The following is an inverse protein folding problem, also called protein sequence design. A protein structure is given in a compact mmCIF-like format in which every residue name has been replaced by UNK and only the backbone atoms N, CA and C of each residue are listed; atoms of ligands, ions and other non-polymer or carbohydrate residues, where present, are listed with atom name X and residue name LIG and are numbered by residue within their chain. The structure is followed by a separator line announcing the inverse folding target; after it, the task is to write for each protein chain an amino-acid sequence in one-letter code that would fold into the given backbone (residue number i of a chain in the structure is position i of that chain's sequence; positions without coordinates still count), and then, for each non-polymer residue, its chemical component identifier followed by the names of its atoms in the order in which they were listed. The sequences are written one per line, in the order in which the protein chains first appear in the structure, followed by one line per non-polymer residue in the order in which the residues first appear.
data_IF_932961442846
#
_entry.id   IF_932961442846
#
_cell.length_a   1.000
_cell.length_b   1.000
_cell.length_c   1.000
_cell.angle_alpha   90.00
_cell.angle_beta   90.00
_cell.angle_gamma   90.00
#
_symmetry.space_group_name_H-M   'P 1'
#
loop_
_entity.id
_entity.type
_entity.pdbx_description
1 polymer ?
#
# COMPACT_ATOMS: atom_id res chain seq x y z
N UNK A 1 62.61 14.95 7.19
CA UNK A 1 62.18 14.68 8.20
C UNK A 1 60.29 14.83 8.35
N UNK A 2 59.95 15.08 7.21
CA UNK A 2 58.80 15.19 7.19
C UNK A 2 58.26 13.63 6.74
N UNK A 3 58.43 12.63 5.95
CA UNK A 3 57.66 11.34 5.49
C UNK A 3 57.79 10.84 6.88
N UNK A 4 58.53 10.61 8.46
CA UNK A 4 58.04 9.75 9.70
C UNK A 4 57.06 10.31 10.02
N UNK A 5 56.18 11.06 10.33
CA UNK A 5 54.96 12.44 10.48
C UNK A 5 53.55 11.95 9.31
N UNK A 6 54.11 11.12 7.92
CA UNK A 6 53.22 11.17 7.56
C UNK A 6 51.92 10.21 7.67
N UNK A 7 52.69 8.67 8.07
CA UNK A 7 52.18 7.68 8.45
C UNK A 7 51.33 7.45 9.53
N UNK A 8 51.58 8.14 10.96
CA UNK A 8 50.76 8.49 11.96
C UNK A 8 49.91 9.59 11.50
N UNK A 9 49.88 10.49 10.78
CA UNK A 9 48.96 10.99 10.14
C UNK A 9 47.97 10.54 9.70
N UNK A 10 48.40 9.84 8.11
CA UNK A 10 47.28 8.67 7.60
C UNK A 10 46.61 7.90 8.33
N UNK A 11 46.92 7.18 9.03
CA UNK A 11 46.35 6.70 10.15
C UNK A 11 45.51 6.94 11.02
N UNK A 12 45.86 8.37 11.67
CA UNK A 12 44.81 8.99 12.35
C UNK A 12 43.96 9.27 11.58
N UNK A 13 43.53 10.18 10.06
CA UNK A 13 42.45 10.01 9.10
C UNK A 13 41.56 8.93 8.89
N UNK A 14 42.00 7.65 9.17
CA UNK A 14 41.36 6.85 8.65
C UNK A 14 40.77 6.48 9.55
N UNK A 15 40.91 6.57 11.33
CA UNK A 15 40.50 6.09 12.05
C UNK A 15 39.04 7.35 12.52
N UNK A 16 39.27 7.98 11.69
CA UNK A 16 38.12 9.45 11.60
C UNK A 16 37.06 9.09 10.56
N UNK A 17 37.21 8.75 9.73
CA UNK A 17 36.06 7.63 8.94
C UNK A 17 35.33 6.83 9.75
N UNK A 18 34.75 7.37 10.85
CA UNK A 18 33.45 6.42 11.71
C UNK A 18 32.43 6.97 10.77
N UNK A 19 32.07 6.22 9.52
CA UNK A 19 30.96 6.34 8.97
C UNK A 19 29.73 6.22 9.94
N UNK A 20 28.50 7.28 10.11
CA UNK A 20 27.69 7.34 10.88
C UNK A 20 26.82 6.53 10.22
N UNK A 21 27.10 5.33 10.83
CA UNK A 21 25.89 4.28 10.64
C UNK A 21 24.45 4.88 11.47
N UNK A 22 23.64 5.81 10.74
CA UNK A 22 22.59 6.27 11.17
C UNK A 22 21.78 4.95 10.94
N UNK A 23 21.45 4.17 11.76
CA UNK A 23 20.35 3.10 11.30
C UNK A 23 18.94 3.67 10.78
N UNK A 24 18.67 4.07 9.75
CA UNK A 24 17.08 4.29 9.03
C UNK A 24 17.70 4.07 7.60
N UNK A 25 18.25 2.99 7.73
CA UNK A 25 18.00 2.51 6.18
C UNK A 25 16.91 1.94 6.31
N UNK A 26 15.77 2.82 5.48
CA UNK A 26 14.45 2.19 5.46
C UNK A 26 14.00 1.08 4.73
N UNK A 27 15.32 -0.10 4.29
CA UNK A 27 15.15 -1.11 3.85
C UNK A 27 15.57 -1.97 3.99
N UNK A 28 16.06 -2.38 5.94
CA UNK A 28 16.54 -3.60 5.60
C UNK A 28 15.81 -3.74 7.11
N UNK A 29 14.28 -4.18 6.69
CA UNK A 29 13.33 -4.54 8.16
C UNK A 29 13.12 -6.44 8.45
N UNK A 30 14.41 -6.61 9.02
CA UNK A 30 14.23 -8.20 9.89
C UNK A 30 12.95 -8.49 10.56
N UNK A 31 12.15 -7.35 10.91
CA UNK A 31 11.00 -7.76 11.67
C UNK A 31 9.87 -8.47 10.87
N UNK A 32 9.49 -9.49 11.41
CA UNK A 32 8.53 -10.14 10.29
C UNK A 32 7.45 -9.59 10.82
N UNK A 33 6.15 -9.29 9.68
CA UNK A 33 5.03 -8.87 9.95
C UNK A 33 4.00 -9.42 10.90
N UNK A 34 3.54 -8.52 11.84
CA UNK A 34 2.57 -9.01 13.11
C UNK A 34 1.53 -10.27 13.15
N UNK A 35 0.75 -9.92 11.74
CA UNK A 35 -0.02 -10.59 11.35
C UNK A 35 -0.92 -10.64 9.99
N UNK A 36 -1.20 -11.06 9.22
CA UNK A 36 -2.07 -10.74 8.13
C UNK A 36 -2.71 -9.77 7.48
N UNK A 37 -3.24 -8.96 8.61
CA UNK A 37 -4.55 -7.93 8.12
C UNK A 37 -3.57 -6.87 8.91
N UNK A 38 -2.49 -6.23 8.87
CA UNK A 38 -1.47 -5.37 9.48
C UNK A 38 -1.80 -4.05 9.07
N UNK A 39 -2.14 -4.11 7.29
CA UNK A 39 -1.81 -3.12 6.64
C UNK A 39 -3.66 -2.34 6.69
N UNK A 40 -4.10 -3.53 6.92
CA UNK A 40 -6.42 -3.41 6.46
C UNK A 40 -5.98 -2.42 8.07
N UNK A 41 -5.81 -3.39 9.27
CA UNK A 41 -5.66 -2.70 10.28
C UNK A 41 -5.39 -1.15 10.61
N UNK A 42 -4.28 -0.53 9.84
CA UNK A 42 -3.79 0.39 9.79
C UNK A 42 -4.42 1.65 8.71
N UNK A 43 -4.59 1.06 7.93
CA UNK A 43 -5.74 1.60 6.83
C UNK A 43 -7.32 1.97 7.71
N UNK A 44 -8.06 0.80 8.16
CA UNK A 44 -9.04 1.06 8.46
C UNK A 44 -9.01 2.20 10.41
N UNK A 45 -7.82 2.29 11.00
CA UNK A 45 -7.42 3.55 11.71
C UNK A 45 -7.35 4.87 11.07
N UNK A 46 -6.32 5.18 9.94
CA UNK A 46 -6.49 6.31 9.42
C UNK A 46 -7.99 6.69 9.19
N UNK A 47 -8.75 6.05 8.43
CA UNK A 47 -10.31 6.50 8.35
C UNK A 47 -11.33 6.16 9.23
N UNK A 48 -11.08 6.00 10.03
CA UNK A 48 -12.12 5.85 11.40
C UNK A 48 -11.45 7.21 12.08
N UNK A 49 -10.70 7.41 12.00
CA UNK A 49 -9.79 8.81 12.54
C UNK A 49 -10.14 9.76 11.68
N UNK A 50 -10.77 10.04 10.62
CA UNK A 50 -11.78 11.07 9.72
C UNK A 50 -10.70 11.74 9.08
N UNK A 51 -9.43 11.25 8.70
CA UNK A 51 -8.12 11.46 8.11
C UNK A 51 -8.38 11.89 6.49
N UNK A 52 -8.45 13.34 6.07
CA UNK A 52 -8.70 13.55 4.77
C UNK A 52 -8.53 12.25 3.68
N UNK A 53 -9.34 11.93 2.89
CA UNK A 53 -7.82 11.48 1.83
C UNK A 53 -8.75 11.83 -0.02
N UNK A 54 -8.22 11.34 -0.57
CA UNK A 54 -8.73 11.07 -2.35
C UNK A 54 -8.88 9.74 -2.63
N UNK A 55 -9.48 9.20 -3.53
CA UNK A 55 -9.63 8.10 -4.17
C UNK A 55 -9.63 7.94 -5.46
N UNK A 56 -8.50 7.10 -6.36
CA UNK A 56 -8.36 6.95 -7.85
C UNK A 56 -8.59 5.68 -8.39
N UNK A 57 -9.39 5.37 -8.58
CA UNK A 57 -8.98 3.64 -9.46
C UNK A 57 -8.11 3.75 -10.67
N UNK A 58 -7.28 3.30 -10.81
CA UNK A 58 -6.27 2.68 -11.86
C UNK A 58 -6.34 1.69 -13.02
N UNK A 59 -7.09 1.64 -13.64
CA UNK A 59 -7.19 0.41 -14.68
C UNK A 59 -5.77 0.05 -15.60
N UNK A 60 -5.46 -1.22 -15.72
CA UNK A 60 -3.98 -1.60 -15.65
C UNK A 60 -3.87 -1.90 -17.41
N UNK A 61 -5.39 -2.28 -17.93
CA UNK A 61 -5.31 -2.70 -19.21
C UNK A 61 -5.12 -1.63 -19.93
N UNK A 62 -6.27 -0.20 -19.87
CA UNK A 62 -6.14 0.86 -19.94
C UNK A 62 -5.41 2.16 -20.25
N UNK A 63 -4.35 1.79 -18.66
CA UNK A 63 -3.33 2.58 -18.41
C UNK A 63 -4.01 4.20 -17.96
N UNK A 64 -5.21 3.79 -17.56
CA UNK A 64 -5.63 5.30 -17.30
C UNK A 64 -6.15 5.29 -15.73
N UNK A 65 -5.85 6.63 -14.98
CA UNK A 65 -6.25 6.65 -13.34
C UNK A 65 -7.55 7.49 -13.92
N UNK A 66 -8.57 7.16 -13.21
CA UNK A 66 -9.78 7.98 -13.10
C UNK A 66 -9.92 8.32 -11.64
N UNK A 67 -10.40 9.44 -11.42
CA UNK A 67 -10.94 10.30 -10.14
C UNK A 67 -11.33 9.80 -9.91
N UNK A 68 -11.90 9.11 -8.34
CA UNK A 68 -13.82 9.02 -7.80
C UNK A 68 -14.04 10.17 -7.02
N UNK A 69 -15.55 10.19 -7.22
CA UNK A 69 -15.97 11.46 -6.56
C UNK A 69 -16.55 11.09 -5.18
N UNK A 70 -16.38 12.14 -4.33
CA UNK A 70 -16.71 12.08 -3.00
C UNK A 70 -17.88 11.42 -2.16
N UNK A 71 -19.27 11.52 -3.45
CA UNK A 71 -20.48 10.53 -2.49
C UNK A 71 -19.78 8.80 -2.97
N UNK A 72 -18.86 8.51 -3.59
CA UNK A 72 -18.45 6.80 -3.71
C UNK A 72 -17.97 6.34 -2.94
N UNK A 73 -17.10 7.17 -1.69
CA UNK A 73 -15.64 7.32 -0.93
C UNK A 73 -16.82 6.38 0.19
N UNK A 74 -17.79 6.22 0.43
CA UNK A 74 -18.28 4.94 1.36
C UNK A 74 -18.38 4.31 1.13
N UNK A 75 -17.84 3.15 -0.40
CA UNK A 75 -17.39 2.08 -0.46
C UNK A 75 -16.06 1.55 -0.19
N UNK A 76 -15.35 2.51 0.95
CA UNK A 76 -13.78 1.95 1.15
C UNK A 76 -14.29 1.53 2.32
N UNK A 77 -15.40 2.75 3.31
CA UNK A 77 -15.74 1.93 4.84
C UNK A 77 -16.37 0.94 4.59
N UNK A 78 -17.65 0.50 3.51
CA UNK A 78 -18.03 -0.83 3.46
C UNK A 78 -17.80 -2.09 3.26
N UNK A 79 -16.46 -1.65 2.61
CA UNK A 79 -15.86 -2.83 2.01
C UNK A 79 -14.97 -3.36 3.87
N UNK A 80 -14.07 -2.53 3.69
CA UNK A 80 -13.52 -2.77 5.31
C UNK A 80 -13.74 -3.14 6.57
N UNK A 81 -15.22 -2.40 6.65
CA UNK A 81 -16.24 -3.24 7.68
C UNK A 81 -16.78 -4.24 7.47
N UNK A 82 -17.18 -4.92 6.10
CA UNK A 82 -17.44 -6.21 6.02
C UNK A 82 -16.39 -7.36 5.98
N UNK A 83 -14.98 -6.88 5.80
CA UNK A 83 -14.11 -8.10 6.32
C UNK A 83 -14.24 -8.75 7.57
N UNK A 84 -14.23 -9.82 7.56
CA UNK A 84 -14.27 -10.70 8.75
C UNK A 84 -12.65 -11.33 8.97
N UNK A 85 -12.54 -12.66 10.23
CA UNK A 85 -11.24 -12.82 10.03
C UNK A 85 -10.91 -13.91 9.10
N UNK A 86 -12.02 -14.56 8.56
CA UNK A 86 -11.88 -15.39 7.42
C UNK A 86 -11.58 -15.12 5.93
N UNK A 87 -11.81 -13.64 6.34
CA UNK A 87 -11.08 -13.43 4.60
C UNK A 87 -10.15 -13.17 4.33
N UNK A 88 -8.92 -13.34 5.72
CA UNK A 88 -7.30 -12.52 5.33
C UNK A 88 -6.44 -14.23 5.00
N UNK A 89 -6.34 -14.33 3.97
CA UNK A 89 -5.85 -15.06 3.65
C UNK A 89 -4.00 -14.81 3.90
N UNK A 90 -3.41 -16.25 3.84
CA UNK A 90 -1.74 -16.13 3.68
C UNK A 90 -1.07 -15.56 2.57
N UNK A 91 -0.01 -15.20 2.44
CA UNK A 91 0.53 -14.11 1.33
C UNK A 91 0.70 -15.32 -0.09
N UNK A 92 0.90 -16.43 0.31
CA UNK A 92 1.03 -17.19 -0.73
C UNK A 92 -0.51 -17.76 -1.42
N UNK A 93 -1.44 -17.36 -0.86
CA UNK A 93 -2.88 -17.30 -1.77
C UNK A 93 -2.56 -16.37 -2.92
N UNK A 94 -2.13 -15.48 -2.87
CA UNK A 94 -1.76 -14.04 -3.82
C UNK A 94 -1.65 -14.85 -5.29
N UNK A 95 -2.59 -14.32 -6.15
CA UNK A 95 -2.38 -14.54 -7.76
C UNK A 95 -1.27 -14.12 -8.00
N UNK A 96 -0.22 -15.29 -8.86
CA UNK A 96 0.94 -14.81 -9.93
C UNK A 96 -0.09 -13.70 -11.51
N UNK A 97 -1.06 -13.67 -11.52
CA UNK A 97 -1.75 -12.34 -12.05
C UNK A 97 -1.30 -11.13 -12.10
N UNK A 98 -1.58 -10.07 -13.30
CA UNK A 98 -1.26 -8.50 -12.83
C UNK A 98 -2.97 -8.36 -12.33
N UNK A 99 -2.96 -7.04 -11.42
CA UNK A 99 -3.90 -6.88 -11.02
C UNK A 99 -5.00 -5.89 -12.43
N UNK A 100 -5.68 -6.09 -12.13
CA UNK A 100 -6.93 -5.43 -13.15
C UNK A 100 -7.32 -3.98 -12.99
N UNK A 101 -7.23 -3.80 -11.81
CA UNK A 101 -7.35 -2.27 -11.21
C UNK A 101 -6.82 -2.11 -9.95
N UNK A 102 -6.06 -0.91 -9.56
CA UNK A 102 -5.50 -0.36 -8.21
C UNK A 102 -6.21 0.77 -8.00
N UNK A 103 -7.20 0.73 -6.38
CA UNK A 103 -7.60 1.91 -6.01
C UNK A 103 -6.33 2.20 -5.27
N UNK A 104 -6.18 3.61 -5.44
CA UNK A 104 -4.94 4.41 -4.55
C UNK A 104 -5.69 5.14 -3.79
N UNK A 105 -6.28 4.73 -2.23
CA UNK A 105 -6.24 6.02 -1.31
C UNK A 105 -5.06 6.90 -0.88
N UNK A 106 -5.22 8.11 -0.88
CA UNK A 106 -4.34 8.93 -0.79
C UNK A 106 -4.55 10.17 -0.08
N UNK A 107 -3.92 10.01 0.88
CA UNK A 107 -4.05 10.98 2.52
C UNK A 107 -2.78 12.10 1.86
N UNK A 108 -2.74 12.76 2.75
CA UNK A 108 -1.96 14.23 2.47
C UNK A 108 -0.18 13.62 2.89
N UNK A 109 0.41 12.86 3.51
CA UNK A 109 1.73 12.62 3.66
C UNK A 109 1.72 10.63 3.55
N UNK A 110 0.51 10.41 2.72
CA UNK A 110 0.55 8.66 2.89
C UNK A 110 -0.28 8.20 2.15
N UNK A 111 0.10 7.06 1.32
CA UNK A 111 -1.15 6.37 0.27
C UNK A 111 -1.23 4.50 0.53
N UNK A 112 -1.89 4.19 0.34
CA UNK A 112 -2.73 2.88 0.19
C UNK A 112 -3.36 2.81 -0.88
N UNK A 113 -2.45 1.49 -1.59
CA UNK A 113 -3.18 0.75 -2.68
C UNK A 113 -3.86 -0.73 -2.62
N UNK A 114 -4.79 -0.40 -3.25
CA UNK A 114 -5.90 -2.06 -2.86
C UNK A 114 -5.58 -2.63 -4.61
N UNK A 115 -4.85 -3.20 -4.67
CA UNK A 115 -5.05 -4.14 -5.92
C UNK A 115 -5.90 -5.30 -6.17
N UNK A 116 -7.37 -5.07 -7.09
CA UNK A 116 -8.24 -5.90 -7.32
C UNK A 116 -7.53 -7.27 -8.34
N UNK A 117 -7.68 -8.07 -8.10
CA UNK A 117 -6.89 -8.97 -8.82
C UNK A 117 -8.08 -9.66 -9.84
N UNK A 118 -9.04 -9.95 -8.91
CA UNK A 118 -10.56 -10.64 -9.93
C UNK A 118 -11.56 -10.22 -8.98
N UNK A 119 -12.69 -10.99 -8.99
CA UNK A 119 -14.11 -11.11 -8.45
C UNK A 119 -13.87 -11.05 -6.67
N UNK A 120 -12.54 -12.17 -6.48
CA UNK A 120 -12.82 -12.46 -4.93
C UNK A 120 -10.87 -12.41 -4.40
N UNK A 121 -10.09 -11.74 -4.75
CA UNK A 121 -9.00 -11.64 -4.78
C UNK A 121 -8.60 -10.22 -4.42
N UNK A 122 -8.68 -9.26 -3.25
CA UNK A 122 -7.82 -7.89 -3.36
C UNK A 122 -6.35 -8.18 -2.63
N UNK A 123 -5.36 -6.90 -2.56
CA UNK A 123 -4.31 -6.82 -2.09
C UNK A 123 -3.95 -6.11 -1.29
N UNK A 124 -3.81 -5.39 0.26
CA UNK A 124 -3.54 -4.14 0.60
C UNK A 124 -2.88 -3.78 1.14
N UNK A 125 -1.67 -2.76 0.54
CA UNK A 125 -0.62 -2.21 0.76
C UNK A 125 -0.25 -0.75 1.01
N UNK A 126 0.86 0.13 1.73
CA UNK A 126 1.03 1.32 1.57
C UNK A 126 1.69 1.29 -0.01
N UNK A 127 1.96 2.26 -0.91
CA UNK A 127 2.81 2.22 -1.78
C UNK A 127 4.12 1.90 -1.75
N UNK A 128 4.85 2.43 -0.27
CA UNK A 128 6.13 1.88 0.25
C UNK A 128 6.42 1.53 1.30
N UNK A 129 5.46 0.18 0.98
CA UNK A 129 5.42 -0.78 2.41
C UNK A 129 6.71 -1.71 2.41
N UNK A 130 6.78 -2.09 3.03
CA UNK A 130 8.05 -2.63 4.17
C UNK A 130 7.75 -4.46 4.15
N UNK A 131 6.64 -4.56 4.91
CA UNK A 131 6.49 -5.99 4.63
C UNK A 131 5.57 -6.47 3.27
N UNK A 132 4.98 -8.05 3.19
CA UNK A 132 3.94 -8.72 2.32
C UNK A 132 2.96 -7.62 2.17
N UNK A 133 2.20 -7.84 1.65
CA UNK A 133 0.64 -7.14 1.46
C UNK A 133 -0.34 -8.11 2.11
N UNK A 134 -1.51 -7.66 2.50
CA UNK A 134 -2.32 -8.34 3.22
C UNK A 134 -3.37 -8.78 2.23
N UNK A 135 -3.43 -10.13 2.13
CA UNK A 135 -4.44 -10.92 0.67
C UNK A 135 -5.90 -11.02 1.99
N UNK A 136 -6.58 -10.68 0.81
CA UNK A 136 -8.61 -10.60 1.36
C UNK A 136 -8.94 -11.34 0.09
N UNK A 137 -9.65 -12.32 0.42
CA UNK A 137 -10.74 -12.82 -0.10
C UNK A 137 -12.24 -11.81 0.08
N UNK A 138 -12.86 -12.06 -0.90
CA UNK A 138 -14.13 -11.48 -1.62
C UNK A 138 -15.37 -12.39 -1.78
N UNK A 139 -14.94 -13.37 -0.97
CA UNK A 139 -15.88 -14.42 -1.82
C UNK A 139 -17.23 -14.64 -1.08
N UNK A 140 -17.26 -13.68 0.55
CA UNK A 140 -18.14 -13.77 1.68
C UNK A 140 -18.34 -12.06 2.07
N UNK A 141 -17.90 -11.21 0.90
CA UNK A 141 -17.86 -10.22 1.06
C UNK A 141 -19.26 -9.65 0.07
N UNK A 142 -20.52 -8.87 0.62
CA UNK A 142 -21.91 -8.23 -0.03
C UNK A 142 -21.24 -7.86 -1.11
N UNK A 143 -22.00 -8.19 -2.62
CA UNK A 143 -21.82 -8.11 -4.13
C UNK A 143 -21.69 -6.70 -3.86
N UNK A 144 -22.46 -5.81 -3.43
CA UNK A 144 -22.74 -4.30 -3.45
C UNK A 144 -20.89 -3.29 -3.10
N UNK A 145 -20.25 -4.41 -1.84
CA UNK A 145 -19.10 -3.85 -1.74
C UNK A 145 -17.61 -4.67 -2.29
N UNK A 146 -18.04 -5.24 -3.25
CA UNK A 146 -17.09 -5.95 -4.30
C UNK A 146 -16.41 -4.55 -4.95
N UNK A 147 -15.05 -4.55 -4.41
CA UNK A 147 -14.24 -3.68 -5.12
C UNK A 147 -13.53 -3.73 -7.08
N UNK A 148 -13.99 -5.34 -7.40
CA UNK A 148 -14.15 -5.22 -8.60
C UNK A 148 -15.26 -4.63 -9.38
N UNK A 149 -16.53 -4.93 -8.80
CA UNK A 149 -17.77 -4.26 -9.27
C UNK A 149 -17.54 -2.84 -9.42
N UNK A 150 -17.31 -2.29 -8.32
CA UNK A 150 -16.95 -0.51 -8.19
C UNK A 150 -16.16 -0.06 -8.98
N UNK A 151 -14.88 -0.94 -9.00
CA UNK A 151 -13.98 -0.13 -10.28
C UNK A 151 -14.36 -0.66 -11.88
N UNK A 152 -15.41 -1.14 -11.45
CA UNK A 152 -15.86 -1.58 -13.54
C UNK A 152 -17.10 -0.42 -13.44
N UNK A 153 -17.49 0.02 -12.26
CA UNK A 153 -18.65 1.39 -12.38
C UNK A 153 -18.11 2.64 -12.34
N UNK A 154 -16.93 2.74 -11.90
CA UNK A 154 -16.22 3.84 -12.09
C UNK A 154 -15.77 4.58 -13.53
N UNK A 155 -14.77 3.10 -13.84
CA UNK A 155 -14.49 2.99 -15.52
C UNK A 155 -15.53 3.68 -16.88
N UNK A 156 -16.65 2.82 -16.43
CA UNK A 156 -17.90 2.80 -17.40
C UNK A 156 -18.55 4.26 -16.91
N UNK A 157 -18.60 5.12 -16.03
CA UNK A 157 -18.46 6.44 -15.73
C UNK A 157 -18.48 7.31 -16.60
N UNK A 158 -19.42 8.06 -17.45
CA UNK A 158 -19.46 9.50 -18.33
C UNK A 158 -18.33 9.97 -17.95
N UNK A 159 -17.38 10.80 -18.38
CA UNK A 159 -17.00 11.87 -17.40
C UNK A 159 -17.68 13.14 -17.32
N UNK A 160 -17.86 13.40 -16.64
CA UNK A 160 -18.81 14.87 -16.08
C UNK A 160 -17.66 15.69 -16.00
N UNK A 161 -18.09 16.85 -17.20
CA UNK A 161 -17.10 17.78 -17.75
C UNK A 161 -17.75 19.06 -16.31
N UNK A 162 -16.98 18.79 -15.66
CA UNK A 162 -16.94 20.10 -14.78
C UNK A 162 -16.48 21.20 -15.97
#
# INVERSE_FOLDING_TARGET
MFKKFLLPLLLLLVLSLNGCISQNSKYINFTSKPNNHYYTDELKNKILNNEKFSLSVFDTNLYKEIPVNKDEFVIIDNFLTSISSDNYLQYDSKPDAKEIYRITISFDDFKYLIRVYDSSIVAISPWDGNYQEDIISMENIPLRYNLLDFCNHIQNKPIQKN
#
